data_IF_961903132481
#
_entry.id   IF_961903132481
#
_cell.length_a   1.000
_cell.length_b   1.000
_cell.length_c   1.000
_cell.angle_alpha   90.00
_cell.angle_beta   90.00
_cell.angle_gamma   90.00
#
_symmetry.space_group_name_H-M   'P 1'
#
loop_
_entity.id
_entity.type
_entity.pdbx_description
1 polymer ?
#
# COMPACT_ATOMS: atom_id res chain seq x y z
N UNK A 1 -24.50 9.32 -6.61
CA UNK A 1 -23.44 9.03 -6.04
C UNK A 1 -22.38 10.09 -6.14
N UNK A 2 -22.02 10.78 -5.02
CA UNK A 2 -20.68 11.51 -4.95
C UNK A 2 -19.79 11.62 -5.66
N UNK A 3 -19.38 11.61 -6.51
CA UNK A 3 -17.78 10.97 -7.11
C UNK A 3 -16.69 11.32 -5.98
N UNK A 4 -16.44 10.72 -5.30
CA UNK A 4 -14.64 10.42 -4.10
C UNK A 4 -13.99 11.31 -4.15
N UNK A 5 -13.54 12.57 -3.95
CA UNK A 5 -12.83 13.20 -4.20
C UNK A 5 -11.16 13.03 -4.21
N UNK A 6 -10.73 12.48 -4.84
CA UNK A 6 -9.26 11.85 -5.02
C UNK A 6 -8.75 13.04 -3.98
N UNK A 7 -8.04 12.57 -3.21
CA UNK A 7 -7.17 13.50 -2.56
C UNK A 7 -5.71 13.82 -3.38
N UNK A 8 -5.73 15.43 -3.42
CA UNK A 8 -4.70 16.03 -4.53
C UNK A 8 -3.58 15.38 -3.68
N UNK A 9 -2.28 14.51 -3.92
CA UNK A 9 -0.79 13.70 -4.10
C UNK A 9 0.03 14.35 -4.45
N UNK A 10 0.80 15.26 -4.05
CA UNK A 10 2.11 15.23 -4.98
C UNK A 10 2.60 14.57 -5.63
N UNK A 11 2.87 14.78 -6.96
CA UNK A 11 3.49 13.45 -7.95
C UNK A 11 5.05 13.19 -7.62
N UNK A 12 4.69 11.96 -7.61
CA UNK A 12 6.57 11.00 -7.05
C UNK A 12 7.40 11.60 -7.94
N UNK A 13 7.35 11.72 -9.72
CA UNK A 13 8.23 12.13 -10.59
C UNK A 13 8.51 13.71 -10.27
N UNK A 14 7.64 14.56 -9.21
CA UNK A 14 8.02 16.05 -9.21
C UNK A 14 8.48 16.10 -8.43
N UNK A 15 8.80 15.14 -7.47
CA UNK A 15 9.45 15.40 -6.18
C UNK A 15 11.39 15.69 -6.62
N UNK A 16 11.54 16.68 -5.63
CA UNK A 16 13.39 16.75 -6.58
C UNK A 16 14.36 16.23 -5.51
N UNK A 17 15.18 15.93 -5.76
CA UNK A 17 16.39 15.05 -5.08
C UNK A 17 15.73 14.19 -4.58
N UNK A 18 16.32 13.79 -3.23
CA UNK A 18 15.96 12.28 -2.66
C UNK A 18 16.15 10.59 -3.15
N UNK A 19 17.24 11.09 -4.40
CA UNK A 19 17.48 9.95 -5.50
C UNK A 19 17.40 8.46 -4.34
N UNK A 20 18.32 8.32 -3.23
CA UNK A 20 18.79 7.04 -3.02
C UNK A 20 17.19 6.91 -2.04
N UNK A 21 16.59 7.79 -1.41
CA UNK A 21 15.09 7.21 -1.25
C UNK A 21 14.19 6.68 -1.86
N UNK A 22 14.57 7.17 -3.03
CA UNK A 22 13.54 6.97 -4.22
C UNK A 22 13.74 5.45 -4.64
N UNK A 23 14.97 5.48 -4.83
CA UNK A 23 15.67 4.45 -5.45
C UNK A 23 15.43 3.05 -4.64
N UNK A 24 15.16 3.35 -3.07
CA UNK A 24 15.45 2.63 -1.77
C UNK A 24 13.54 2.19 -2.23
N UNK A 25 13.15 2.64 -2.10
CA UNK A 25 11.59 2.17 -2.46
C UNK A 25 10.90 1.55 -3.30
N UNK A 26 11.58 2.34 -4.76
CA UNK A 26 11.37 1.63 -5.64
C UNK A 26 11.83 0.19 -5.65
N UNK A 27 12.82 0.02 -5.78
CA UNK A 27 13.25 -1.66 -5.30
C UNK A 27 12.58 -2.29 -4.41
N UNK A 28 11.98 -1.77 -3.32
CA UNK A 28 10.91 -2.71 -2.19
C UNK A 28 9.73 -2.71 -2.63
N UNK A 29 9.36 -1.75 -3.51
CA UNK A 29 7.99 -2.45 -4.45
C UNK A 29 7.89 -3.23 -5.55
N UNK A 30 9.59 -3.33 -6.36
CA UNK A 30 10.05 -4.13 -7.27
C UNK A 30 9.79 -5.93 -6.28
N UNK A 31 10.97 -5.67 -5.26
CA UNK A 31 11.62 -7.40 -4.60
C UNK A 31 10.91 -6.80 -2.78
N UNK A 32 10.21 -7.40 -2.62
CA UNK A 32 9.60 -6.84 -1.26
C UNK A 32 10.22 -8.13 -0.12
N UNK A 33 10.76 -8.85 -0.72
CA UNK A 33 11.88 -9.49 -0.40
C UNK A 33 12.97 -9.00 0.63
N UNK A 34 13.73 -7.61 -0.27
CA UNK A 34 14.75 -7.21 0.37
C UNK A 34 14.26 -6.64 1.50
N UNK A 35 12.95 -6.64 2.17
CA UNK A 35 12.46 -6.25 3.65
C UNK A 35 12.04 -4.86 3.63
N UNK A 36 12.16 -3.72 4.94
CA UNK A 36 11.48 -2.58 5.29
C UNK A 36 13.12 -1.52 4.77
N UNK A 37 12.35 -0.38 4.33
CA UNK A 37 13.18 0.54 4.09
C UNK A 37 12.77 1.77 5.50
N UNK A 38 14.10 1.50 6.14
CA UNK A 38 13.99 3.02 7.39
C UNK A 38 14.90 4.41 6.85
N UNK A 39 13.74 5.40 6.93
CA UNK A 39 14.44 6.74 6.05
C UNK A 39 14.69 7.40 7.39
N UNK A 40 15.76 7.82 7.49
CA UNK A 40 16.11 8.65 8.47
C UNK A 40 16.06 10.19 8.07
N UNK A 41 15.90 11.67 8.55
CA UNK A 41 16.27 12.35 8.78
C UNK A 41 15.77 13.36 9.06
N UNK A 42 15.93 14.81 9.37
CA UNK A 42 14.71 16.30 9.89
C UNK A 42 13.99 16.21 9.51
N UNK A 43 13.03 16.93 10.23
CA UNK A 43 11.49 17.06 9.91
C UNK A 43 11.64 18.35 9.13
N UNK A 44 10.40 18.05 8.34
CA UNK A 44 10.53 18.80 7.00
C UNK A 44 10.88 18.84 5.89
N UNK A 45 11.63 17.56 5.77
CA UNK A 45 12.84 16.81 4.65
C UNK A 45 11.63 16.24 3.51
N UNK A 46 10.37 16.45 3.55
CA UNK A 46 9.25 15.79 2.90
C UNK A 46 9.40 14.50 2.82
N UNK A 47 9.85 13.53 3.85
CA UNK A 47 9.68 11.93 3.53
C UNK A 47 8.40 11.44 3.87
N UNK A 48 7.46 11.83 4.27
CA UNK A 48 5.94 10.85 4.19
C UNK A 48 5.56 11.29 3.04
N UNK A 49 5.63 12.55 2.59
CA UNK A 49 5.13 13.13 1.36
C UNK A 49 5.65 12.33 0.19
N UNK A 50 6.80 12.40 0.16
CA UNK A 50 7.41 10.93 -0.92
C UNK A 50 6.57 9.44 -0.77
N UNK A 51 6.28 9.40 0.40
CA UNK A 51 5.78 8.03 0.96
C UNK A 51 4.49 7.76 0.42
N UNK A 52 3.17 9.05 1.03
CA UNK A 52 2.34 9.13 -0.28
C UNK A 52 2.51 8.81 -1.32
N UNK A 53 3.17 9.61 -2.00
CA UNK A 53 3.28 9.86 -3.68
C UNK A 53 3.52 8.58 -4.69
N UNK A 54 3.91 7.93 -3.75
CA UNK A 54 4.33 6.86 -4.44
C UNK A 54 3.28 5.47 -4.30
N UNK A 55 2.40 5.54 -3.04
CA UNK A 55 1.51 4.80 -2.73
C UNK A 55 0.62 5.04 -3.48
N UNK A 56 -0.17 6.85 -4.12
CA UNK A 56 -0.70 7.32 -5.21
C UNK A 56 -0.56 6.62 -6.77
N UNK A 57 0.45 6.52 -6.54
CA UNK A 57 1.13 5.59 -7.83
C UNK A 57 1.01 4.24 -8.20
N UNK A 58 1.37 3.04 -7.26
CA UNK A 58 0.33 2.30 -7.51
C UNK A 58 -0.41 1.93 -7.89
N UNK A 59 -0.91 1.02 -8.66
CA UNK A 59 -1.88 0.11 -8.75
C UNK A 59 -3.27 -0.07 -7.86
N UNK A 60 -4.32 -0.43 -8.17
CA UNK A 60 -4.96 -0.79 -7.07
C UNK A 60 -5.47 -2.92 -7.05
N UNK A 61 -5.50 -2.80 -5.63
CA UNK A 61 -5.27 -4.32 -5.18
C UNK A 61 -6.55 -4.69 -5.29
N UNK A 62 -6.78 -6.36 -5.57
CA UNK A 62 -7.33 -6.82 -5.83
C UNK A 62 -7.90 -7.34 -3.91
N UNK A 63 -9.06 -7.33 -3.57
CA UNK A 63 -9.12 -7.23 -1.99
C UNK A 63 -10.11 -7.97 -1.48
N UNK A 64 -10.48 -8.85 -0.75
CA UNK A 64 -12.18 -9.26 -0.35
C UNK A 64 -12.62 -8.22 0.35
N UNK A 65 -13.88 -8.06 -0.35
CA UNK A 65 -14.12 -7.07 0.14
C UNK A 65 -15.20 -6.73 1.56
N UNK A 66 -15.00 -5.56 2.38
CA UNK A 66 -15.06 -5.60 4.11
C UNK A 66 -14.14 -6.60 5.02
N UNK A 67 -13.34 -6.84 4.15
CA UNK A 67 -11.80 -7.79 5.12
C UNK A 67 -11.17 -6.17 5.47
N UNK A 68 -11.06 -6.34 6.95
CA UNK A 68 -10.01 -4.79 7.54
C UNK A 68 -8.41 -5.27 7.37
N UNK A 69 -8.35 -6.45 6.49
CA UNK A 69 -6.70 -6.65 6.59
C UNK A 69 -6.43 -6.58 5.19
N UNK A 70 -7.22 -6.25 4.09
CA UNK A 70 -7.09 -6.23 2.56
C UNK A 70 -6.71 -7.76 2.27
N UNK A 71 -7.28 -9.06 2.56
CA UNK A 71 -6.23 -9.91 2.25
C UNK A 71 -6.87 -10.27 1.18
N UNK A 72 -6.10 -11.33 0.22
CA UNK A 72 -6.32 -11.20 -1.31
C UNK A 72 -7.08 -12.53 -1.43
N UNK A 73 -8.06 -12.11 -2.59
CA UNK A 73 -8.84 -13.50 -3.17
C UNK A 73 -8.22 -14.36 -3.59
N UNK A 74 -6.91 -14.09 -4.60
CA UNK A 74 -6.13 -14.72 -5.21
C UNK A 74 -5.00 -15.70 -4.44
N UNK A 75 -4.47 -15.07 -3.27
CA UNK A 75 -3.10 -15.92 -2.49
C UNK A 75 -3.22 -16.00 -1.35
N UNK A 76 -3.07 -17.17 -1.08
CA UNK A 76 -3.30 -17.96 0.36
C UNK A 76 -2.35 -17.12 1.27
N UNK A 77 -1.13 -16.96 0.89
CA UNK A 77 -0.60 -16.68 1.71
C UNK A 77 -0.40 -15.42 2.56
N UNK A 78 -1.24 -14.43 1.89
CA UNK A 78 -1.77 -12.57 2.10
C UNK A 78 -3.15 -13.14 2.13
N UNK A 79 -3.61 -13.86 2.71
CA UNK A 79 -5.46 -14.54 3.64
C UNK A 79 -5.18 -14.30 4.79
N UNK A 80 -5.87 -13.54 5.66
CA UNK A 80 -6.58 -13.89 7.49
C UNK A 80 -7.15 -15.28 7.27
N UNK A 81 -6.91 -15.43 8.15
CA UNK A 81 -6.99 -16.91 8.88
C UNK A 81 -8.91 -16.99 8.77
N UNK A 82 -9.98 -16.26 8.73
CA UNK A 82 -11.47 -16.23 8.31
C UNK A 82 -11.57 -16.21 6.53
N UNK A 83 -10.51 -15.36 6.25
CA UNK A 83 -10.66 -15.37 4.36
C UNK A 83 -9.98 -17.02 4.03
N UNK A 84 -9.10 -17.60 4.32
CA UNK A 84 -8.97 -18.49 4.11
C UNK A 84 -9.89 -20.06 4.50
N UNK A 85 -10.35 -20.02 5.73
CA UNK A 85 -11.43 -20.57 5.95
C UNK A 85 -12.56 -20.58 5.22
N UNK A 86 -12.68 -19.80 4.77
CA UNK A 86 -14.16 -19.63 3.55
C UNK A 86 -13.56 -19.77 2.63
N UNK A 87 -12.24 -19.45 1.94
CA UNK A 87 -12.15 -19.69 0.63
C UNK A 87 -11.86 -21.32 0.66
N UNK A 88 -11.58 -22.32 1.75
CA UNK A 88 -11.05 -23.44 1.82
C UNK A 88 -12.52 -24.35 1.55
N UNK A 89 -13.79 -23.75 2.31
CA UNK A 89 -15.16 -24.29 2.03
C UNK A 89 -15.56 -24.18 0.74
N UNK A 90 -14.73 -23.29 -0.43
CA UNK A 90 -15.61 -22.91 -1.78
C UNK A 90 -16.47 -21.95 -1.71
N UNK A 91 -16.39 -21.22 -1.04
CA UNK A 91 -17.21 -19.79 -1.24
C UNK A 91 -16.93 -18.84 -1.87
N UNK A 92 -17.61 -18.25 -3.01
CA UNK A 92 -16.94 -17.40 -3.68
C UNK A 92 -17.20 -16.13 -3.01
N UNK A 93 -15.87 -15.48 -2.70
CA UNK A 93 -15.41 -14.21 -2.28
C UNK A 93 -15.42 -13.05 -2.96
N UNK A 94 -16.16 -12.05 -2.39
CA UNK A 94 -17.04 -10.70 -2.63
C UNK A 94 -15.65 -10.31 -3.23
N UNK A 95 -14.86 -9.63 -4.43
CA UNK A 95 -13.87 -8.85 -4.46
C UNK A 95 -14.08 -7.22 -4.78
N UNK A 96 -13.24 -6.62 -3.90
CA UNK A 96 -13.20 -4.87 -4.66
C UNK A 96 -11.90 -4.89 -4.86
N UNK A 97 -11.71 -3.45 -5.59
CA UNK A 97 -10.41 -3.11 -6.21
C UNK A 97 -10.16 -1.73 -4.79
N UNK A 98 -9.29 -1.61 -4.70
CA UNK A 98 -8.78 -0.69 -3.34
C UNK A 98 -7.54 -0.01 -4.04
N UNK A 99 -7.32 0.97 -3.36
CA UNK A 99 -6.18 1.47 -3.13
C UNK A 99 -4.73 1.32 -2.28
N UNK A 100 -3.81 1.49 -2.46
CA UNK A 100 -2.71 1.03 -1.27
C UNK A 100 -2.66 1.56 -0.56
N UNK A 101 -3.41 1.34 0.71
CA UNK A 101 -3.42 1.76 2.04
C UNK A 101 -1.97 2.43 2.12
N UNK A 102 -1.44 3.88 2.93
CA UNK A 102 -0.63 4.27 4.07
C UNK A 102 -1.37 4.00 5.11
N UNK A 103 -0.53 3.04 6.07
CA UNK A 103 -0.74 2.84 7.28
C UNK A 103 0.61 3.87 8.40
N UNK A 104 -0.15 4.76 8.93
CA UNK A 104 0.56 5.64 10.22
C UNK A 104 0.65 4.62 11.33
N UNK A 105 1.70 3.96 12.03
CA UNK A 105 1.65 3.42 13.02
C UNK A 105 1.96 4.79 14.14
N UNK A 106 1.33 4.39 15.16
CA UNK A 106 1.54 5.15 16.32
C UNK A 106 3.22 5.03 17.23
N UNK A 107 4.38 5.47 16.66
CA UNK A 107 5.65 5.66 17.60
C UNK A 107 5.18 6.02 19.24
N UNK A 108 4.85 4.90 20.13
CA UNK A 108 5.02 4.96 21.56
C UNK A 108 5.84 5.94 22.17
#
# INVERSE_FOLDING_TARGET
MTPVRKRRVFPFTAIVGQEEMKLALLLNVIDPRIGGVMIMGDRGTGKSTTIRALADLLPEIDVVAGDPYNSSPFDPDLQSAEVRARAEQGEELPVEPRQVPMVDLPLG
#
